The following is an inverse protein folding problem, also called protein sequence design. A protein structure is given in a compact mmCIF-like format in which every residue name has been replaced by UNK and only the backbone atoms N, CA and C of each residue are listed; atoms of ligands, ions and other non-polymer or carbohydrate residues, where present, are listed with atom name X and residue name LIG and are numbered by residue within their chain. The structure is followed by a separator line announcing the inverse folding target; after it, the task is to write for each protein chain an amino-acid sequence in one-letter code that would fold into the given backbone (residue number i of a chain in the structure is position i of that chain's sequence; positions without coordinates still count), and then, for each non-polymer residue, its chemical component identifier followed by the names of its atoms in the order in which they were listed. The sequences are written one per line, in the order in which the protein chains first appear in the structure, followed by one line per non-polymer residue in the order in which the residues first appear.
data_IF_086286178518
#
_entry.id   IF_086286178518
#
_cell.length_a   1.000
_cell.length_b   1.000
_cell.length_c   1.000
_cell.angle_alpha   90.00
_cell.angle_beta   90.00
_cell.angle_gamma   90.00
#
_symmetry.space_group_name_H-M   'P 1'
#
loop_
_entity.id
_entity.type
_entity.pdbx_description
1 polymer ?
#
# COMPACT_ATOMS: atom_id res chain seq x y z
N UNK A 1 14.14 49.77 -7.49
CA UNK A 1 14.58 48.93 -6.11
C UNK A 1 13.40 47.84 -6.47
N UNK A 2 13.83 46.97 -6.47
CA UNK A 2 13.13 45.73 -7.08
C UNK A 2 13.24 44.21 -5.96
N UNK A 3 12.03 44.14 -4.87
CA UNK A 3 11.90 43.14 -4.41
C UNK A 3 11.83 42.24 -4.95
N UNK A 4 12.70 40.66 -5.39
CA UNK A 4 12.19 39.43 -5.75
C UNK A 4 11.34 39.06 -4.27
N UNK A 5 9.99 38.38 -4.44
CA UNK A 5 9.77 37.61 -3.66
C UNK A 5 9.95 35.85 -4.03
N UNK A 6 11.17 34.59 -3.28
CA UNK A 6 11.00 33.53 -3.27
C UNK A 6 9.89 33.00 -3.11
N UNK A 7 9.01 32.88 -3.99
CA UNK A 7 7.70 31.59 -3.54
C UNK A 7 8.29 30.64 -3.72
N UNK A 8 8.93 29.94 -2.80
CA UNK A 8 9.17 28.42 -2.79
C UNK A 8 7.99 27.50 -2.39
N UNK A 9 7.26 27.23 -4.03
CA UNK A 9 6.49 25.90 -4.38
C UNK A 9 6.64 24.65 -3.73
N UNK A 10 5.78 24.49 -2.04
CA UNK A 10 6.11 23.05 -1.58
C UNK A 10 5.22 22.17 -2.21
N UNK A 11 5.63 21.49 -3.27
CA UNK A 11 4.09 20.45 -3.76
C UNK A 11 4.42 19.70 -2.43
N UNK A 12 3.22 19.62 -1.75
CA UNK A 12 3.11 18.43 -0.90
C UNK A 12 1.90 17.28 -1.27
N UNK A 13 2.72 16.45 -2.24
CA UNK A 13 1.92 15.27 -2.16
C UNK A 13 1.34 13.92 -1.54
N UNK A 14 -0.16 14.35 -0.76
CA UNK A 14 -0.72 13.96 0.42
C UNK A 14 -1.25 12.29 -0.23
N UNK A 15 -0.19 11.22 -0.79
CA UNK A 15 -0.68 10.19 -0.21
C UNK A 15 -0.53 9.89 1.01
N UNK A 16 -2.16 8.63 1.21
CA UNK A 16 -2.02 7.94 2.34
C UNK A 16 -1.37 6.88 2.00
N UNK A 17 0.27 7.03 2.73
CA UNK A 17 0.73 6.11 3.39
C UNK A 17 1.36 6.97 4.58
N UNK A 18 1.62 6.06 5.99
CA UNK A 18 2.81 6.41 6.55
C UNK A 18 3.92 5.99 5.99
N UNK A 19 4.21 6.75 5.11
CA UNK A 19 5.74 6.50 4.67
C UNK A 19 6.67 6.62 5.49
N UNK A 20 7.46 5.28 6.69
CA UNK A 20 8.62 5.90 6.77
C UNK A 20 9.09 6.12 5.53
N UNK A 21 9.80 7.67 5.11
CA UNK A 21 10.56 8.00 4.74
C UNK A 21 11.90 6.99 4.09
N UNK A 22 11.01 5.92 3.00
CA UNK A 22 12.48 5.14 2.03
C UNK A 22 13.11 6.78 1.61
N UNK A 23 14.12 6.66 2.01
CA UNK A 23 15.18 7.67 2.06
C UNK A 23 15.20 7.07 0.31
N UNK A 24 14.45 8.20 -0.66
CA UNK A 24 14.47 7.95 -1.70
C UNK A 24 16.08 8.27 -1.82
N UNK A 25 16.73 7.91 -2.57
CA UNK A 25 18.50 8.26 -3.35
C UNK A 25 18.12 8.75 -4.12
N UNK A 26 17.74 9.84 -3.36
CA UNK A 26 17.67 11.58 -4.14
C UNK A 26 19.10 11.88 -4.21
N UNK A 27 19.69 12.33 -5.30
CA UNK A 27 20.57 13.09 -6.05
C UNK A 27 21.89 13.10 -5.13
N UNK A 28 22.40 11.81 -4.20
CA UNK A 28 23.81 12.04 -3.96
C UNK A 28 24.72 10.79 -5.06
N UNK A 29 24.15 10.44 -6.09
CA UNK A 29 24.88 9.75 -6.56
C UNK A 29 26.23 10.41 -7.66
N UNK A 30 27.17 10.88 -6.84
CA UNK A 30 28.46 11.72 -7.78
C UNK A 30 29.27 11.68 -6.60
N UNK A 31 28.42 11.32 -5.12
CA UNK A 31 30.14 11.02 -4.37
C UNK A 31 29.71 9.57 -3.56
N UNK A 32 30.96 8.98 -3.74
CA UNK A 32 31.08 7.62 -3.11
C UNK A 32 31.09 7.90 -1.06
N UNK A 33 30.20 7.63 -0.44
CA UNK A 33 29.99 8.01 0.62
C UNK A 33 30.21 6.66 1.17
N UNK A 34 31.71 6.29 1.85
CA UNK A 34 31.67 5.20 2.33
C UNK A 34 30.81 4.16 2.83
N UNK A 35 31.13 2.81 3.18
CA UNK A 35 29.98 1.89 3.61
C UNK A 35 29.44 2.57 5.12
N UNK A 36 30.14 2.89 5.93
CA UNK A 36 29.61 4.00 7.11
C UNK A 36 29.54 5.23 7.13
N UNK A 37 29.94 5.91 5.94
CA UNK A 37 29.87 7.38 6.08
C UNK A 37 28.81 7.11 5.22
N UNK A 38 28.12 7.07 4.65
CA UNK A 38 27.08 6.30 3.76
C UNK A 38 25.91 5.78 4.59
N UNK A 39 25.96 5.41 5.62
CA UNK A 39 25.26 4.60 6.72
C UNK A 39 24.16 5.37 7.85
N UNK A 40 22.79 5.22 7.58
CA UNK A 40 21.76 6.03 7.73
C UNK A 40 21.33 4.82 9.10
N UNK A 41 20.35 5.38 10.40
CA UNK A 41 19.90 4.51 11.32
C UNK A 41 18.62 5.35 11.75
N UNK A 42 17.43 4.92 11.16
CA UNK A 42 16.05 5.28 11.35
C UNK A 42 15.53 4.73 12.64
N UNK A 43 14.90 4.80 13.50
CA UNK A 43 13.75 4.45 14.60
C UNK A 43 12.55 5.15 13.94
N UNK A 44 11.13 4.58 13.78
CA UNK A 44 10.46 4.82 14.15
C UNK A 44 9.52 4.44 15.22
N UNK A 45 9.16 5.42 16.38
CA UNK A 45 8.08 5.01 17.65
C UNK A 45 6.79 4.52 16.93
N UNK A 46 5.84 4.14 16.38
CA UNK A 46 4.67 4.00 15.87
C UNK A 46 3.65 3.50 17.24
N UNK A 47 2.68 4.52 17.65
CA UNK A 47 1.07 4.08 18.76
C UNK A 47 0.52 4.00 17.82
N UNK A 48 -0.24 2.98 17.04
CA UNK A 48 -1.27 2.69 16.64
C UNK A 48 -2.72 2.15 17.51
N UNK A 49 -3.92 2.89 17.29
CA UNK A 49 -5.50 2.44 17.44
C UNK A 49 -6.23 2.26 16.68
N UNK A 50 -6.96 0.94 16.27
CA UNK A 50 -7.82 0.47 15.27
C UNK A 50 -8.96 -0.12 15.94
N UNK A 51 -10.29 0.39 16.14
CA UNK A 51 -11.31 0.22 15.78
C UNK A 51 -12.04 -0.32 14.95
N UNK A 52 -12.71 -1.00 14.22
CA UNK A 52 -14.07 -1.58 13.59
C UNK A 52 -15.14 -2.23 14.51
N UNK A 53 -15.98 -1.56 13.99
CA UNK A 53 -17.46 -1.44 14.12
C UNK A 53 -18.51 -1.84 13.73
N UNK A 54 -19.01 -2.99 13.56
CA UNK A 54 -19.78 -3.51 13.17
C UNK A 54 -20.92 -3.69 12.88
N UNK A 55 -21.99 -2.92 11.74
CA UNK A 55 -23.20 -2.70 11.84
C UNK A 55 -24.51 -3.60 11.74
N UNK A 56 -24.03 -4.45 10.96
CA UNK A 56 -24.56 -6.00 11.27
C UNK A 56 -22.88 -7.16 12.23
N UNK A 57 -23.78 -8.15 12.43
CA UNK A 57 -22.62 -8.74 13.07
C UNK A 57 -21.59 -9.48 11.59
N UNK A 58 -19.98 -9.32 11.92
CA UNK A 58 -19.47 -10.29 11.03
C UNK A 58 -19.90 -11.38 10.93
N UNK A 59 -19.18 -12.26 9.73
CA UNK A 59 -19.30 -13.43 9.75
C UNK A 59 -18.60 -14.32 10.74
N UNK A 60 -18.10 -13.97 11.53
CA UNK A 60 -17.39 -14.28 12.87
C UNK A 60 -17.95 -14.09 14.32
N UNK A 61 -19.57 -13.18 13.93
CA UNK A 61 -20.15 -13.37 14.76
C UNK A 61 -19.91 -12.36 15.87
N UNK A 62 -18.41 -11.22 15.60
CA UNK A 62 -18.12 -10.22 15.90
C UNK A 62 -18.86 -8.80 15.85
N UNK A 63 -19.45 -8.09 17.08
CA UNK A 63 -20.16 -6.76 16.82
C UNK A 63 -19.00 -6.08 16.39
N UNK A 64 -17.49 -5.89 16.98
CA UNK A 64 -16.06 -4.91 17.22
C UNK A 64 -15.37 -5.93 17.20
N UNK A 65 -14.50 -5.08 16.64
CA UNK A 65 -12.69 -5.09 16.92
C UNK A 65 -12.26 -4.46 17.27
N UNK A 66 -10.88 -4.30 18.01
CA UNK A 66 -10.20 -2.78 18.61
C UNK A 66 -8.61 -3.58 19.21
N UNK A 67 -7.89 -3.31 18.94
CA UNK A 67 -6.81 -3.35 19.24
C UNK A 67 -6.20 -1.63 19.16
N UNK A 68 -5.11 -1.69 20.40
CA UNK A 68 -4.30 -0.78 20.65
C UNK A 68 -2.78 -1.31 20.67
N UNK A 69 -2.23 -1.00 19.98
CA UNK A 69 -0.55 -1.33 20.10
C UNK A 69 1.03 0.06 19.94
N UNK A 70 1.52 -0.48 20.52
CA UNK A 70 3.06 0.37 20.56
C UNK A 70 3.97 -0.54 19.18
N UNK A 71 4.06 -0.24 18.11
CA UNK A 71 5.44 -0.63 17.44
C UNK A 71 6.97 0.42 17.52
N UNK A 72 7.25 -0.13 17.46
CA UNK A 72 9.49 0.37 17.01
C UNK A 72 9.55 -0.29 15.72
N UNK A 73 9.97 0.20 15.10
CA UNK A 73 10.89 -0.05 13.65
C UNK A 73 11.88 0.70 13.39
N UNK A 74 13.32 -0.37 13.34
CA UNK A 74 14.06 0.11 13.13
C UNK A 74 14.65 -0.30 11.89
N UNK A 75 15.17 0.74 10.85
CA UNK A 75 16.02 0.39 9.40
C UNK A 75 16.97 0.72 9.68
N UNK A 76 18.61 0.23 8.95
CA UNK A 76 20.00 0.16 9.11
C UNK A 76 19.82 -0.09 7.25
N UNK A 77 20.57 1.20 6.88
CA UNK A 77 20.81 1.12 5.40
C UNK A 77 22.06 1.61 5.41
N UNK A 78 22.98 0.76 4.95
CA UNK A 78 24.37 1.14 4.78
C UNK A 78 24.87 1.88 3.41
N UNK A 79 25.53 2.59 3.58
CA UNK A 79 26.28 3.32 1.81
C UNK A 79 26.99 2.14 1.47
N UNK A 80 27.17 2.53 0.38
CA UNK A 80 28.67 1.20 -0.59
C UNK A 80 29.77 1.04 -0.60
N UNK A 81 30.42 0.55 -0.11
CA UNK A 81 32.24 -0.01 -0.55
C UNK A 81 32.63 1.06 -1.41
N UNK A 82 33.88 1.60 -1.48
CA UNK A 82 34.46 2.51 -2.69
C UNK A 82 34.33 1.14 -3.96
N UNK A 83 34.69 1.79 -5.00
CA UNK A 83 35.00 1.11 -6.26
C UNK A 83 34.44 1.32 -7.16
N UNK A 84 34.30 0.44 -8.53
CA UNK A 84 33.90 0.19 -9.57
C UNK A 84 32.35 -0.51 -9.22
N UNK A 85 32.71 -1.33 -8.39
CA UNK A 85 31.46 -2.49 -7.65
C UNK A 85 31.43 -1.87 -6.46
N UNK A 86 30.75 -1.68 -5.66
CA UNK A 86 30.13 -1.21 -4.65
C UNK A 86 28.69 -2.70 -3.64
N UNK A 87 29.16 -2.30 -2.48
CA UNK A 87 28.99 -3.30 -1.86
C UNK A 87 28.07 -2.90 -0.40
N UNK A 88 26.88 -3.23 -0.24
CA UNK A 88 25.72 -2.33 0.87
C UNK A 88 25.32 -3.56 1.66
N UNK A 89 24.67 -3.27 2.72
CA UNK A 89 23.57 -3.84 3.54
C UNK A 89 22.81 -3.19 4.22
N UNK A 90 21.27 -3.47 4.10
CA UNK A 90 20.16 -3.01 4.38
C UNK A 90 19.58 -4.20 6.16
N UNK A 91 19.11 -3.31 6.44
CA UNK A 91 19.01 -4.62 7.61
C UNK A 91 17.70 -3.86 8.49
N UNK A 92 16.53 -4.55 8.69
CA UNK A 92 15.47 -4.11 9.78
C UNK A 92 15.14 -4.82 11.01
N UNK A 93 14.56 -3.99 11.97
CA UNK A 93 14.38 -4.75 12.99
C UNK A 93 12.40 -4.25 13.58
N UNK A 94 11.57 -5.48 14.66
CA UNK A 94 10.69 -4.57 14.62
C UNK A 94 10.56 -5.61 16.07
N UNK A 95 9.69 -4.22 16.86
CA UNK A 95 8.98 -4.95 18.14
C UNK A 95 7.50 -4.27 17.85
N UNK A 96 6.37 -5.25 18.23
CA UNK A 96 5.15 -4.81 18.57
C UNK A 96 5.01 -5.08 19.85
N UNK A 97 3.95 -4.12 20.71
CA UNK A 97 3.72 -4.62 22.08
C UNK A 97 2.43 -4.39 22.26
N UNK A 98 1.83 -5.16 22.84
CA UNK A 98 0.48 -5.21 22.84
C UNK A 98 -0.36 -3.95 24.07
N UNK A 99 -0.98 -2.73 23.87
CA UNK A 99 -1.50 -2.15 24.71
C UNK A 99 -2.68 -2.43 25.39
N UNK A 100 -4.07 -2.41 24.47
CA UNK A 100 -4.74 -2.94 24.92
C UNK A 100 -5.21 -4.06 23.69
N UNK A 101 -6.36 -5.29 24.11
CA UNK A 101 -7.36 -5.70 23.38
C UNK A 101 -8.39 -6.75 24.08
N UNK A 102 -8.96 -6.79 24.07
CA UNK A 102 -10.25 -7.69 24.91
C UNK A 102 -10.24 -8.69 24.35
N UNK A 103 -11.01 -9.69 25.11
CA UNK A 103 -11.08 -11.12 24.43
C UNK A 103 -12.41 -11.45 23.55
N UNK A 104 -12.42 -11.52 22.65
CA UNK A 104 -12.95 -11.61 21.27
C UNK A 104 -13.19 -10.57 20.12
N UNK A 105 -12.37 -9.72 20.51
CA UNK A 105 -12.01 -8.24 20.00
C UNK A 105 -10.53 -7.98 19.24
N UNK A 106 -9.84 -9.16 19.13
CA UNK A 106 -8.50 -9.53 18.19
C UNK A 106 -9.34 -9.37 16.79
N UNK A 107 -7.83 -9.31 16.08
CA UNK A 107 -7.83 -9.18 14.52
C UNK A 107 -8.16 -7.94 13.90
N UNK A 108 -7.24 -7.07 14.07
CA UNK A 108 -7.53 -5.87 12.83
C UNK A 108 -6.24 -5.43 12.21
N UNK A 109 -5.37 -6.82 12.21
CA UNK A 109 -4.27 -6.89 11.52
C UNK A 109 -3.07 -5.53 12.14
N UNK A 110 -2.86 -5.18 13.21
CA UNK A 110 -1.94 -5.00 14.39
C UNK A 110 -1.37 -5.35 14.94
N UNK A 111 -1.74 -6.85 15.35
CA UNK A 111 -1.40 -8.20 16.41
C UNK A 111 -1.51 -9.73 15.86
N UNK A 112 -0.19 -10.51 16.05
CA UNK A 112 -0.81 -11.64 15.40
C UNK A 112 -1.76 -11.86 16.27
N UNK A 113 -2.75 -12.95 15.56
CA UNK A 113 -3.90 -13.27 16.42
C UNK A 113 -3.29 -14.88 17.40
N UNK A 114 -3.61 -15.51 18.26
CA UNK A 114 -2.85 -17.11 18.78
C UNK A 114 -4.01 -17.91 18.23
N UNK A 115 -3.68 -19.34 18.80
CA UNK A 115 -4.40 -20.26 18.66
C UNK A 115 -5.75 -20.21 19.51
N UNK A 116 -5.53 -19.56 20.43
CA UNK A 116 -6.36 -19.16 21.43
C UNK A 116 -7.36 -17.79 21.11
N UNK A 117 -7.72 -17.58 19.91
CA UNK A 117 -8.29 -16.19 19.01
C UNK A 117 -8.18 -15.01 19.93
N UNK A 118 -7.18 -14.99 20.70
CA UNK A 118 -7.03 -13.66 21.22
C UNK A 118 -5.60 -13.22 20.56
N UNK A 119 -5.20 -11.37 20.28
CA UNK A 119 -4.20 -11.23 19.97
C UNK A 119 -2.55 -10.86 21.04
N UNK A 120 -2.14 -11.48 20.28
CA UNK A 120 -0.33 -12.09 20.95
C UNK A 120 -0.27 -10.51 21.79
N UNK A 121 0.33 -10.93 23.09
CA UNK A 121 1.20 -9.26 24.04
C UNK A 121 2.36 -8.75 23.06
N UNK A 122 3.44 -9.80 22.56
CA UNK A 122 4.34 -8.80 21.97
C UNK A 122 4.15 -9.88 20.56
N UNK A 123 5.13 -9.17 19.63
CA UNK A 123 5.55 -9.97 18.47
C UNK A 123 7.03 -8.47 17.87
N UNK A 124 7.75 -9.67 17.49
CA UNK A 124 9.08 -9.20 16.12
C UNK A 124 9.40 -9.80 15.69
N UNK A 125 9.76 -8.94 14.55
CA UNK A 125 11.04 -9.57 13.80
C UNK A 125 11.88 -9.23 13.15
N UNK A 126 12.44 -9.61 11.95
CA UNK A 126 14.08 -8.99 11.49
C UNK A 126 14.12 -9.35 10.40
N UNK A 127 15.15 -8.95 9.38
CA UNK A 127 15.68 -9.01 8.24
C UNK A 127 16.46 -8.30 7.47
N UNK A 128 16.88 -8.76 6.57
CA UNK A 128 17.51 -7.75 5.79
C UNK A 128 18.03 -8.27 4.63
N UNK A 129 18.65 -7.22 3.56
CA UNK A 129 19.35 -7.45 2.14
C UNK A 129 20.88 -7.11 1.55
N UNK A 130 21.16 -7.55 1.38
CA UNK A 130 22.53 -7.58 0.54
C UNK A 130 22.26 -7.05 -0.59
N UNK A 131 23.23 -5.67 -0.38
CA UNK A 131 22.97 -5.06 -2.03
C UNK A 131 24.82 -4.73 -2.83
N UNK A 132 24.47 -5.13 -3.96
CA UNK A 132 25.43 -4.75 -4.67
C UNK A 132 25.22 -3.64 -5.90
N UNK A 133 26.01 -2.97 -6.16
CA UNK A 133 25.64 -1.17 -6.92
C UNK A 133 27.13 -1.67 -8.49
N UNK A 134 26.65 -1.40 -9.29
CA UNK A 134 27.68 -0.91 -10.43
C UNK A 134 27.10 0.12 -11.43
N UNK A 135 27.70 1.20 -11.45
CA UNK A 135 27.02 2.85 -12.02
C UNK A 135 25.89 2.92 -11.00
N UNK A 136 24.51 3.31 -12.15
CA UNK A 136 23.46 3.57 -11.38
C UNK A 136 22.15 2.03 -11.39
N UNK A 137 23.11 1.04 -10.78
CA UNK A 137 22.16 -0.20 -11.17
C UNK A 137 22.27 -0.65 -9.44
N UNK A 138 21.50 -1.27 -9.24
CA UNK A 138 21.50 -1.74 -7.50
C UNK A 138 20.81 -3.15 -8.01
N UNK A 139 21.50 -4.17 -7.00
CA UNK A 139 20.76 -5.24 -6.99
C UNK A 139 21.14 -6.06 -5.71
N UNK A 140 19.50 -6.19 -4.97
CA UNK A 140 19.21 -6.08 -3.78
C UNK A 140 18.73 -8.14 -3.46
N UNK A 141 19.36 -8.32 -2.31
CA UNK A 141 19.27 -10.02 -2.33
C UNK A 141 18.91 -10.17 -0.57
N UNK A 142 17.76 -10.32 -0.41
CA UNK A 142 17.62 -11.14 0.84
C UNK A 142 15.77 -10.66 1.18
N UNK A 143 15.93 -9.73 2.55
CA UNK A 143 14.28 -9.78 2.84
C UNK A 143 14.13 -8.07 2.66
N UNK A 144 13.20 -7.44 2.12
CA UNK A 144 12.93 -5.69 1.58
C UNK A 144 11.55 -5.20 1.42
N UNK A 145 11.21 -4.14 1.67
CA UNK A 145 9.94 -3.86 1.02
C UNK A 145 10.28 -3.65 -0.46
N UNK A 146 9.13 -3.50 -1.37
CA UNK A 146 8.89 -3.22 -3.03
C UNK A 146 7.58 -2.62 -3.18
N UNK A 147 8.14 -1.52 -3.72
CA UNK A 147 7.19 -0.85 -4.55
C UNK A 147 7.10 -0.25 -5.91
N UNK A 148 6.50 -1.63 -6.72
CA UNK A 148 6.31 -1.76 -8.34
C UNK A 148 4.28 -1.91 -8.11
N UNK A 149 4.00 -1.19 -9.06
CA UNK A 149 2.05 -1.42 -9.36
C UNK A 149 1.73 -2.69 -9.56
N UNK A 150 2.55 -3.42 -9.85
CA UNK A 150 2.28 -5.01 -9.92
C UNK A 150 2.43 -5.61 -8.77
N UNK A 151 3.44 -5.19 -7.78
CA UNK A 151 3.85 -6.30 -6.43
C UNK A 151 4.31 -5.04 -5.86
N UNK A 152 3.40 -4.48 -4.85
CA UNK A 152 3.67 -3.29 -3.60
C UNK A 152 3.30 -3.56 -2.38
N UNK A 153 4.62 -3.86 -1.30
CA UNK A 153 4.01 -4.35 -0.32
C UNK A 153 3.92 -3.16 0.80
N UNK A 154 2.78 -3.27 1.47
CA UNK A 154 2.24 -2.17 2.58
C UNK A 154 2.76 -2.05 3.73
N UNK A 155 2.60 -0.17 3.99
CA UNK A 155 3.21 0.11 5.67
C UNK A 155 1.65 0.60 5.61
N UNK A 156 0.50 -0.16 5.95
CA UNK A 156 -1.00 0.42 6.61
C UNK A 156 -1.04 0.21 8.14
N UNK A 157 -0.42 -1.01 8.86
CA UNK A 157 -0.47 -1.35 10.25
C UNK A 157 0.92 -0.62 10.78
N UNK A 158 0.89 -2.26 12.26
CA UNK A 158 1.98 -1.64 12.96
C UNK A 158 3.17 -1.74 12.65
N UNK A 159 3.26 -2.84 11.66
CA UNK A 159 4.50 -3.40 11.21
C UNK A 159 4.88 -2.83 9.70
N UNK A 160 5.30 -2.56 8.75
CA UNK A 160 5.30 -2.91 7.25
C UNK A 160 5.29 -4.41 7.08
N UNK A 161 4.59 -4.54 5.74
CA UNK A 161 5.02 -5.71 4.80
C UNK A 161 6.50 -5.98 4.37
N UNK A 162 6.96 -7.55 4.31
CA UNK A 162 8.07 -7.66 3.62
C UNK A 162 8.40 -8.41 2.57
N UNK A 163 9.23 -8.57 1.76
CA UNK A 163 9.16 -9.79 0.67
C UNK A 163 10.86 -9.76 0.48
N UNK A 164 10.99 -11.60 0.69
CA UNK A 164 12.44 -11.95 0.68
C UNK A 164 12.29 -12.63 -0.89
N UNK A 165 13.69 -12.03 -1.41
CA UNK A 165 13.81 -12.45 -2.61
C UNK A 165 14.97 -11.63 -3.54
N UNK A 166 15.00 -11.40 -5.13
CA UNK A 166 15.81 -10.23 -5.83
C UNK A 166 15.54 -8.93 -5.68
N UNK A 167 15.92 -7.90 -6.01
CA UNK A 167 15.37 -6.73 -6.70
C UNK A 167 16.53 -5.52 -7.24
N UNK A 168 15.92 -5.79 -8.75
CA UNK A 168 16.90 -4.74 -9.66
C UNK A 168 16.29 -3.47 -9.72
N UNK A 169 17.39 -2.28 -9.46
CA UNK A 169 16.95 -1.32 -10.08
C UNK A 169 17.98 -0.20 -10.71
N UNK A 170 17.56 0.47 -11.68
CA UNK A 170 18.25 0.67 -12.72
C UNK A 170 17.80 2.05 -12.92
N UNK A 171 18.96 2.96 -13.21
CA UNK A 171 18.81 4.72 -13.65
C UNK A 171 19.86 4.96 -14.92
N UNK A 172 20.19 3.84 -15.48
CA UNK A 172 21.55 3.91 -16.59
C UNK A 172 20.96 4.70 -17.68
N UNK A 173 19.84 4.88 -17.96
CA UNK A 173 18.97 5.37 -18.99
C UNK A 173 18.25 6.70 -18.44
N UNK A 174 18.45 7.92 -18.73
CA UNK A 174 18.30 9.17 -18.39
C UNK A 174 16.52 9.23 -18.43
N UNK A 175 15.95 9.64 -17.65
CA UNK A 175 14.22 9.77 -17.87
C UNK A 175 13.62 8.40 -17.48
N UNK A 176 14.13 7.32 -17.09
CA UNK A 176 13.32 5.83 -16.99
C UNK A 176 14.32 5.16 -15.74
N UNK A 177 13.48 4.71 -15.03
CA UNK A 177 13.75 3.86 -13.64
C UNK A 177 13.26 2.03 -14.00
N UNK A 178 13.82 1.40 -14.12
CA UNK A 178 13.66 0.50 -14.69
C UNK A 178 14.15 -0.54 -13.33
N UNK A 179 12.61 -1.79 -12.96
CA UNK A 179 13.40 -2.60 -11.98
C UNK A 179 12.55 -4.02 -12.07
N UNK A 180 13.27 -4.87 -11.89
CA UNK A 180 13.08 -6.23 -12.08
C UNK A 180 13.28 -7.18 -10.62
N UNK A 181 12.09 -7.83 -10.20
CA UNK A 181 12.00 -8.72 -8.88
C UNK A 181 11.61 -10.42 -9.26
N UNK A 182 12.30 -10.75 -8.32
CA UNK A 182 11.82 -12.31 -7.64
C UNK A 182 11.70 -12.76 -6.43
N UNK A 183 10.24 -12.59 -5.96
CA UNK A 183 10.01 -12.80 -4.56
C UNK A 183 9.56 -14.20 -4.52
N UNK A 184 10.35 -15.22 -3.05
CA UNK A 184 9.73 -16.76 -2.93
C UNK A 184 9.03 -16.59 -1.52
N UNK A 185 8.85 -15.09 -0.98
CA UNK A 185 8.71 -15.46 0.63
C UNK A 185 7.68 -13.98 0.60
N UNK A 186 6.85 -13.94 1.70
CA UNK A 186 6.30 -12.90 1.75
C UNK A 186 5.89 -12.84 3.32
N UNK A 187 6.22 -11.53 4.14
CA UNK A 187 5.71 -11.49 5.65
C UNK A 187 4.23 -10.06 5.69
N UNK A 188 3.26 -11.17 6.17
CA UNK A 188 2.32 -9.73 6.76
C UNK A 188 2.46 -8.90 7.56
N UNK A 189 1.95 -7.97 7.29
CA UNK A 189 2.02 -6.98 8.75
C UNK A 189 1.32 -6.91 10.47
N UNK A 190 0.86 -7.83 10.74
CA UNK A 190 1.00 -8.71 11.80
C UNK A 190 1.21 -10.38 12.02
N UNK A 191 2.08 -10.60 10.90
CA UNK A 191 3.13 -11.67 11.42
C UNK A 191 4.99 -11.55 11.43
N UNK A 192 5.51 -12.59 12.62
CA UNK A 192 6.74 -12.25 12.61
C UNK A 192 7.41 -13.08 11.37
N UNK A 193 6.96 -14.35 10.74
CA UNK A 193 7.50 -14.99 9.93
C UNK A 193 7.93 -14.58 8.43
N UNK A 194 8.84 -14.29 8.08
CA UNK A 194 9.78 -13.71 6.84
C UNK A 194 9.72 -15.42 6.18
N UNK A 195 9.16 -16.13 6.12
CA UNK A 195 8.71 -17.60 5.20
C UNK A 195 7.10 -17.95 5.09
N UNK A 196 6.12 -16.74 5.38
CA UNK A 196 4.79 -16.85 4.63
C UNK A 196 4.69 -17.14 3.06
N UNK A 197 3.75 -17.33 2.44
CA UNK A 197 3.49 -17.36 1.11
C UNK A 197 2.46 -16.06 1.01
N UNK A 198 2.63 -15.61 -0.50
CA UNK A 198 1.81 -15.03 -0.99
C UNK A 198 0.12 -14.57 -1.03
N UNK A 199 -0.26 -15.63 -0.03
CA UNK A 199 -1.62 -15.88 0.17
C UNK A 199 -2.17 -14.25 0.66
N UNK A 200 -3.59 -14.27 1.31
CA UNK A 200 -3.91 -13.12 2.41
C UNK A 200 -4.46 -11.76 1.71
N UNK A 201 -4.16 -11.94 0.21
CA UNK A 201 -4.64 -10.54 -0.68
C UNK A 201 -5.55 -11.19 -1.91
N UNK A 202 -6.53 -10.70 -2.64
CA UNK A 202 -7.02 -10.67 -4.09
C UNK A 202 -7.61 -12.69 -3.90
N UNK A 203 -6.98 -13.84 -4.48
CA UNK A 203 -8.24 -14.63 -4.52
C UNK A 203 -7.33 -15.57 -3.24
N UNK A 204 -6.45 -15.28 -2.76
CA UNK A 204 -5.93 -15.74 -1.39
C UNK A 204 -4.82 -16.91 -1.78
N UNK A 205 -4.39 -17.27 -3.04
CA UNK A 205 -3.95 -18.96 -3.19
C UNK A 205 -2.63 -18.90 -2.69
N UNK A 206 -2.19 -20.10 -2.69
CA UNK A 206 -0.72 -20.52 -2.16
C UNK A 206 0.24 -20.53 -3.26
N UNK A 207 0.24 -19.55 -3.86
CA UNK A 207 1.26 -19.55 -4.92
C UNK A 207 2.43 -19.51 -4.36
N UNK A 208 3.59 -20.17 -4.86
CA UNK A 208 5.32 -20.11 -4.99
C UNK A 208 6.04 -19.05 -5.03
N UNK A 209 5.46 -17.73 -5.75
CA UNK A 209 6.19 -16.39 -5.71
C UNK A 209 5.65 -15.85 -6.77
N UNK A 210 6.41 -14.59 -6.86
CA UNK A 210 5.84 -13.40 -7.64
C UNK A 210 7.15 -13.17 -8.78
N UNK A 211 6.83 -12.63 -9.44
CA UNK A 211 8.19 -12.23 -10.38
C UNK A 211 7.21 -11.05 -10.97
N UNK A 212 8.30 -9.99 -11.41
CA UNK A 212 8.02 -8.59 -12.15
C UNK A 212 9.14 -8.43 -12.64
N UNK A 213 8.57 -7.45 -13.78
CA UNK A 213 9.72 -6.41 -14.46
C UNK A 213 8.59 -4.82 -15.09
N UNK A 214 9.95 -4.10 -15.12
CA UNK A 214 8.88 -2.85 -15.68
C UNK A 214 9.54 -1.56 -15.78
N UNK A 215 8.94 -0.48 -15.99
CA UNK A 215 10.04 0.90 -16.26
C UNK A 215 9.36 2.16 -16.04
N UNK A 216 9.20 2.67 -15.21
CA UNK A 216 8.95 4.39 -15.36
C UNK A 216 9.62 5.04 -16.10
N UNK A 217 8.87 5.78 -17.05
CA UNK A 217 9.28 6.20 -18.22
C UNK A 217 8.97 7.99 -18.36
N UNK A 218 9.71 8.68 -18.71
CA UNK A 218 10.05 10.30 -19.08
C UNK A 218 9.65 10.38 -17.08
N UNK A 219 10.76 9.91 -16.07
CA UNK A 219 10.47 10.43 -14.93
C UNK A 219 10.97 11.69 -14.58
N UNK A 220 11.29 12.64 -15.76
CA UNK A 220 11.84 14.10 -15.83
C UNK A 220 10.91 14.87 -16.46
N UNK A 221 9.51 14.75 -16.70
CA UNK A 221 8.81 15.42 -17.64
C UNK A 221 7.32 15.85 -17.16
N UNK A 222 6.60 16.60 -17.24
CA UNK A 222 5.58 16.76 -16.92
C UNK A 222 4.34 15.81 -17.40
N UNK A 223 4.61 15.06 -18.25
CA UNK A 223 4.28 13.96 -18.67
C UNK A 223 4.96 12.86 -18.59
N UNK A 224 4.59 11.98 -17.65
CA UNK A 224 5.02 10.22 -17.24
C UNK A 224 4.24 9.10 -17.14
N UNK A 225 4.60 8.04 -17.20
CA UNK A 225 3.97 6.99 -17.28
C UNK A 225 5.01 5.48 -16.84
N UNK A 226 4.45 4.62 -17.14
CA UNK A 226 4.82 3.45 -16.39
C UNK A 226 4.43 2.10 -17.06
N UNK A 227 5.02 1.08 -17.60
CA UNK A 227 4.78 0.12 -17.82
C UNK A 227 5.40 -0.96 -16.97
N UNK A 228 4.71 -1.93 -17.05
CA UNK A 228 4.84 -3.20 -15.96
C UNK A 228 4.23 -4.54 -16.34
N UNK A 229 5.01 -5.85 -15.87
CA UNK A 229 4.40 -6.77 -16.08
C UNK A 229 4.91 -7.82 -15.15
N UNK A 230 3.70 -8.77 -14.58
CA UNK A 230 4.13 -10.08 -13.68
C UNK A 230 3.36 -11.10 -13.52
N UNK A 231 4.54 -12.04 -13.01
CA UNK A 231 3.57 -13.35 -13.16
C UNK A 231 3.29 -13.93 -11.65
N UNK A 232 2.32 -14.08 -10.95
CA UNK A 232 2.29 -14.92 -10.00
C UNK A 232 1.95 -16.41 -9.87
N UNK A 233 3.33 -17.23 -9.74
CA UNK A 233 3.02 -18.33 -10.20
C UNK A 233 2.17 -19.68 -10.03
N UNK A 234 1.95 -20.18 -11.19
CA UNK A 234 0.94 -20.81 -11.36
C UNK A 234 -0.70 -19.59 -11.20
N UNK A 235 -1.04 -18.90 -11.13
CA UNK A 235 -2.04 -18.26 -10.93
C UNK A 235 -2.42 -17.47 -11.83
N UNK A 236 -1.76 -16.32 -12.45
CA UNK A 236 -1.93 -15.20 -13.37
C UNK A 236 -0.88 -14.40 -13.77
N UNK A 237 -0.90 -13.86 -14.94
CA UNK A 237 -0.36 -12.92 -15.51
C UNK A 237 -0.86 -11.79 -15.44
N UNK A 238 0.26 -10.47 -15.09
CA UNK A 238 -0.37 -9.37 -15.15
C UNK A 238 0.35 -8.24 -15.66
N UNK A 239 -0.81 -7.30 -16.41
CA UNK A 239 -0.06 -6.64 -17.11
C UNK A 239 -0.40 -4.68 -16.77
N UNK A 240 0.67 -4.14 -16.60
CA UNK A 240 -0.04 -2.79 -16.06
C UNK A 240 0.63 -1.71 -16.78
N UNK A 241 -0.29 -0.56 -17.27
CA UNK A 241 -0.08 0.76 -17.83
C UNK A 241 -0.48 1.85 -17.26
N UNK A 242 0.41 3.09 -17.02
CA UNK A 242 0.08 4.30 -16.66
C UNK A 242 0.35 5.19 -17.51
N UNK A 243 -0.34 6.29 -17.80
CA UNK A 243 0.35 7.45 -18.01
C UNK A 243 -0.41 8.53 -16.95
N UNK A 244 0.21 10.13 -17.15
CA UNK A 244 0.14 10.93 -16.20
C UNK A 244 0.48 12.05 -16.15
N UNK A 245 -0.06 13.24 -16.22
CA UNK A 245 0.81 14.68 -16.51
C UNK A 245 0.56 15.69 -15.31
N UNK A 246 1.66 16.34 -14.36
CA UNK A 246 1.85 16.95 -13.66
C UNK A 246 2.21 18.27 -13.87
N UNK A 247 1.66 19.11 -13.60
CA UNK A 247 1.78 20.56 -13.67
C UNK A 247 1.43 20.95 -12.80
N UNK A 248 2.06 22.54 -12.42
CA UNK A 248 0.93 23.46 -10.94
C UNK A 248 -0.43 23.34 -10.91
N UNK A 249 -0.75 22.69 -9.95
CA UNK A 249 -1.99 22.96 -9.74
C UNK A 249 -3.08 21.71 -10.18
N UNK A 250 -2.41 21.15 -10.87
CA UNK A 250 -3.19 20.18 -11.90
C UNK A 250 -2.23 18.85 -12.01
N UNK A 251 -3.37 17.77 -11.61
CA UNK A 251 -2.34 16.36 -11.48
C UNK A 251 -3.47 15.78 -12.26
N UNK A 252 -3.24 14.60 -13.60
CA UNK A 252 -4.32 13.71 -13.91
C UNK A 252 -3.26 12.77 -14.19
N UNK A 253 -4.37 11.52 -13.90
CA UNK A 253 -3.56 9.94 -13.60
C UNK A 253 -4.37 8.84 -13.87
N UNK A 254 -4.29 8.21 -15.32
CA UNK A 254 -4.69 6.73 -16.06
C UNK A 254 -3.81 5.97 -15.74
N UNK A 255 -4.67 4.71 -15.26
CA UNK A 255 -4.18 3.26 -14.94
C UNK A 255 -4.60 2.15 -15.86
N UNK A 256 -4.25 1.70 -16.11
CA UNK A 256 -5.09 -0.16 -16.94
C UNK A 256 -3.84 -1.12 -16.36
N UNK A 257 -4.84 -2.16 -15.77
CA UNK A 257 -4.18 -3.46 -15.76
C UNK A 257 -5.16 -4.27 -16.99
N UNK A 258 -4.15 -5.27 -16.89
CA UNK A 258 -5.34 -6.27 -17.66
C UNK A 258 -4.77 -7.99 -16.87
N UNK A 259 -5.46 -8.79 -16.28
CA UNK A 259 -4.94 -9.62 -15.85
C UNK A 259 -5.59 -11.04 -16.42
N UNK A 260 -4.39 -12.16 -16.40
CA UNK A 260 -4.67 -13.60 -17.24
C UNK A 260 -4.66 -14.78 -16.52
N UNK A 261 -5.12 -15.82 -16.10
CA UNK A 261 -4.55 -16.95 -15.79
C UNK A 261 -3.34 -17.68 -16.38
N UNK A 262 -2.61 -18.20 -15.66
CA UNK A 262 -1.82 -19.10 -16.01
C UNK A 262 -1.19 -20.39 -15.20
N UNK A 263 -0.89 -21.17 -15.96
CA UNK A 263 -0.16 -22.26 -15.26
C UNK A 263 -1.18 -23.20 -14.70
N UNK A 264 -1.57 -23.82 -13.39
CA UNK A 264 -2.60 -24.22 -13.06
C UNK A 264 -3.82 -23.66 -12.42
N UNK A 265 -3.75 -22.14 -12.68
CA UNK A 265 -4.69 -21.38 -12.27
C UNK A 265 -5.04 -21.52 -11.09
N UNK A 266 -4.50 -21.79 -9.90
CA UNK A 266 -4.72 -21.99 -8.71
C UNK A 266 -5.93 -20.76 -8.51
N UNK A 267 -6.07 -19.57 -8.71
CA UNK A 267 -7.37 -18.75 -8.48
C UNK A 267 -8.52 -19.02 -9.45
N UNK A 268 -8.32 -19.88 -10.25
CA UNK A 268 -9.55 -20.34 -11.10
C UNK A 268 -9.00 -19.68 -12.50
N UNK A 269 -10.26 -19.46 -13.87
CA UNK A 269 -9.90 -18.65 -14.89
C UNK A 269 -9.82 -17.58 -14.42
N UNK A 270 -8.90 -16.41 -14.63
CA UNK A 270 -8.78 -15.20 -14.48
C UNK A 270 -8.89 -14.58 -16.53
N UNK A 271 -10.28 -13.72 -16.78
CA UNK A 271 -9.27 -12.97 -17.62
C UNK A 271 -10.26 -11.29 -17.38
N UNK A 272 -9.93 -10.26 -16.74
CA UNK A 272 -10.16 -9.83 -15.86
C UNK A 272 -9.20 -8.03 -16.82
N UNK A 273 -9.94 -7.01 -16.87
CA UNK A 273 -9.08 -5.60 -17.25
C UNK A 273 -10.16 -4.18 -16.42
N UNK A 274 -8.86 -3.94 -15.51
CA UNK A 274 -9.32 -2.55 -14.90
C UNK A 274 -8.47 -1.25 -15.43
N UNK A 275 -9.51 -0.24 -14.97
CA UNK A 275 -8.62 1.12 -15.37
C UNK A 275 -9.39 1.64 -14.39
N UNK A 276 -8.81 2.98 -14.09
CA UNK A 276 -9.05 4.20 -13.80
C UNK A 276 -8.41 5.38 -14.13
N UNK A 277 -9.67 6.86 -14.19
CA UNK A 277 -9.07 7.58 -14.67
C UNK A 277 -8.92 8.54 -13.84
N UNK A 278 -8.52 9.37 -13.01
CA UNK A 278 -8.71 10.26 -11.99
C UNK A 278 -8.11 12.06 -12.11
N UNK A 279 -8.75 13.28 -11.83
CA UNK A 279 -7.81 14.45 -11.94
C UNK A 279 -8.02 15.65 -10.83
N UNK A 280 -6.61 15.72 -10.31
CA UNK A 280 -6.75 16.87 -9.30
C UNK A 280 -6.33 18.28 -9.28
N UNK A 281 -6.93 18.77 -9.12
CA UNK A 281 -6.96 20.69 -9.21
C UNK A 281 -6.74 20.96 -8.07
N UNK A 282 -5.50 21.68 -7.63
CA UNK A 282 -5.14 22.21 -6.43
C UNK A 282 -5.41 23.81 -6.52
N UNK A 283 -5.59 24.62 -5.90
CA UNK A 283 -5.96 25.95 -5.70
C UNK A 283 -5.69 26.44 -4.37
N UNK A 284 -4.53 27.45 -4.23
CA UNK A 284 -4.16 28.03 -2.71
C UNK A 284 -3.98 26.38 -1.60
N UNK A 285 -4.79 26.68 -0.34
CA UNK A 285 -4.79 25.78 0.50
C UNK A 285 -5.32 24.09 0.26
N UNK A 286 -6.59 24.47 -0.96
CA UNK A 286 -7.65 23.56 -1.54
C UNK A 286 -7.36 22.50 -2.85
N UNK A 287 -7.66 21.45 -2.50
CA UNK A 287 -7.47 20.08 -3.62
C UNK A 287 -8.49 19.46 -4.02
N UNK A 288 -8.97 19.39 -4.77
CA UNK A 288 -10.45 18.89 -5.56
C UNK A 288 -9.93 17.85 -6.46
N UNK A 289 -10.16 16.27 -6.37
CA UNK A 289 -10.39 15.15 -6.88
C UNK A 289 -11.53 14.70 -7.17
N UNK A 290 -11.45 14.59 -8.53
CA UNK A 290 -12.55 13.54 -9.01
C UNK A 290 -12.31 11.89 -9.50
N UNK A 291 -12.20 10.77 -9.39
CA UNK A 291 -12.33 9.91 -10.17
C UNK A 291 -13.34 9.16 -10.81
N UNK A 292 -12.60 8.05 -11.67
CA UNK A 292 -13.44 6.85 -12.22
C UNK A 292 -12.95 5.54 -12.37
N UNK A 293 -13.44 4.82 -11.92
CA UNK A 293 -12.48 2.96 -11.94
C UNK A 293 -13.73 1.97 -12.57
N UNK A 294 -13.47 1.40 -13.44
CA UNK A 294 -14.06 0.34 -13.75
C UNK A 294 -13.22 -1.15 -13.90
N UNK A 295 -14.09 -2.01 -13.34
CA UNK A 295 -13.67 -3.47 -13.91
C UNK A 295 -14.25 -3.85 -14.97
N UNK A 296 -13.84 -4.59 -15.71
CA UNK A 296 -14.38 -5.49 -16.56
C UNK A 296 -13.96 -6.87 -16.49
N UNK A 297 -14.53 -8.12 -16.71
CA UNK A 297 -14.21 -9.39 -16.38
C UNK A 297 -15.23 -9.61 -15.05
N UNK A 298 -15.31 -11.21 -15.26
CA UNK A 298 -15.92 -12.20 -14.14
C UNK A 298 -15.91 -12.48 -12.93
N UNK A 299 -14.31 -11.86 -12.77
CA UNK A 299 -13.88 -11.89 -11.60
C UNK A 299 -13.40 -10.59 -10.90
N UNK A 300 -13.61 -10.42 -9.39
CA UNK A 300 -12.62 -9.21 -9.01
C UNK A 300 -11.28 -8.91 -9.82
N UNK A 301 -11.14 -7.74 -9.59
CA UNK A 301 -9.47 -7.59 -9.73
C UNK A 301 -8.78 -7.92 -8.79
N UNK A 302 -7.53 -9.18 -9.24
CA UNK A 302 -6.96 -9.61 -8.27
C UNK A 302 -5.36 -9.17 -8.12
N UNK A 303 -4.95 -9.51 -7.19
CA UNK A 303 -3.44 -8.46 -6.52
C UNK A 303 -3.02 -9.27 -5.48
N UNK A 304 -1.71 -9.18 -5.13
CA UNK A 304 -0.66 -9.56 -3.82
C UNK A 304 0.37 -8.32 -3.79
N UNK A 305 0.32 -8.46 -2.27
CA UNK A 305 0.79 -7.13 -1.45
C UNK A 305 -0.06 -5.89 -1.37
N UNK A 306 -0.43 -5.51 -0.35
CA UNK A 306 -1.17 -4.74 0.47
C UNK A 306 -1.46 -3.40 0.03
N UNK A 307 -0.47 -2.81 -1.09
CA UNK A 307 -0.52 -1.65 -1.57
C UNK A 307 -0.47 -1.87 -3.63
N UNK A 308 -0.55 -3.09 -3.64
CA UNK A 308 -0.37 -3.34 -5.14
C UNK A 308 -1.63 -3.37 -6.07
N UNK A 309 -2.52 -1.93 -5.68
CA UNK A 309 -3.77 -1.73 -6.46
C UNK A 309 -3.30 0.12 -6.86
N UNK A 310 -2.92 0.46 -7.75
CA UNK A 310 -2.55 1.53 -8.41
C UNK A 310 -3.77 2.12 -8.90
N UNK A 311 -5.12 1.53 -8.62
CA UNK A 311 -6.14 2.64 -9.40
C UNK A 311 -7.34 3.45 -8.34
N UNK A 312 -7.34 4.24 -8.74
CA UNK A 312 -7.67 5.54 -8.25
C UNK A 312 -8.60 5.94 -6.86
N UNK A 313 -9.36 4.36 -6.84
CA UNK A 313 -10.27 3.77 -5.81
C UNK A 313 -10.47 3.21 -5.19
N UNK A 314 -9.17 1.94 -5.12
CA UNK A 314 -7.96 1.34 -4.34
C UNK A 314 -7.69 2.63 -2.81
N UNK A 315 -8.91 2.54 -1.70
CA UNK A 315 -8.73 3.26 -1.00
C UNK A 315 -8.80 2.66 0.74
N UNK A 316 -9.15 3.57 1.63
CA UNK A 316 -8.59 3.03 2.73
C UNK A 316 -9.28 1.94 4.00
N UNK A 317 -10.40 1.46 3.06
CA UNK A 317 -10.76 0.23 3.67
C UNK A 317 -11.42 -0.81 1.98
N UNK A 318 -12.06 -0.06 1.30
CA UNK A 318 -12.43 -1.03 0.28
C UNK A 318 -11.69 -0.86 -1.24
N UNK A 319 -11.63 -1.65 -1.99
CA UNK A 319 -10.45 -1.62 -3.22
C UNK A 319 -11.42 -1.20 -4.27
N UNK A 320 -12.98 -0.97 -4.18
CA UNK A 320 -13.82 -1.19 -5.30
C UNK A 320 -13.60 -1.56 -7.05
N UNK A 321 -12.98 -3.09 -6.29
CA UNK A 321 -12.64 -4.36 -7.38
C UNK A 321 -13.06 -4.93 -7.19
N UNK A 322 -14.57 -5.08 -7.39
CA UNK A 322 -15.44 -6.25 -8.05
C UNK A 322 -16.09 -6.51 -9.10
N UNK A 323 -16.38 -7.84 -9.50
CA UNK A 323 -16.48 -8.61 -11.14
C UNK A 323 -17.26 -7.14 -11.55
N UNK A 324 -17.36 -7.05 -12.68
CA UNK A 324 -18.13 -5.62 -13.40
C UNK A 324 -18.02 -4.25 -12.79
N UNK A 325 -17.55 -3.78 -11.85
CA UNK A 325 -17.98 -2.98 -10.61
C UNK A 325 -17.57 -1.46 -11.62
N UNK A 326 -18.05 -0.49 -11.58
CA UNK A 326 -18.28 0.70 -11.59
C UNK A 326 -17.94 1.84 -10.69
N UNK A 327 -17.01 2.63 -10.10
CA UNK A 327 -16.83 3.19 -8.86
C UNK A 327 -16.42 4.82 -9.28
N UNK A 328 -16.87 5.91 -8.47
CA UNK A 328 -17.02 7.12 -8.53
C UNK A 328 -16.62 7.69 -7.12
N UNK A 329 -15.28 8.62 -7.45
CA UNK A 329 -14.73 9.21 -6.47
C UNK A 329 -14.71 10.79 -6.22
N UNK A 330 -15.13 11.45 -5.24
CA UNK A 330 -15.04 12.65 -5.14
C UNK A 330 -14.18 13.02 -3.73
N UNK A 331 -13.30 13.89 -3.98
CA UNK A 331 -12.16 14.00 -2.69
C UNK A 331 -11.94 15.24 -2.91
N UNK A 332 -11.95 15.64 -0.99
CA UNK A 332 -11.44 17.44 -1.31
C UNK A 332 -10.18 17.01 -0.01
N UNK A 333 -8.91 17.61 -0.14
CA UNK A 333 -8.13 18.11 0.46
C UNK A 333 -7.54 19.46 0.87
N UNK A 334 -7.37 19.44 2.42
CA UNK A 334 -7.06 21.31 2.47
C UNK A 334 -5.72 21.27 3.63
N UNK A 335 -4.90 22.05 3.30
CA UNK A 335 -3.64 22.61 4.05
C UNK A 335 -4.19 23.53 4.72
N UNK A 336 -3.98 23.40 6.07
CA UNK A 336 -4.66 24.79 7.01
C UNK A 336 -3.37 25.67 7.05
N UNK A 337 -1.71 25.37 6.40
CA UNK A 337 -0.75 26.24 6.42
C UNK A 337 -1.11 27.52 5.92
N UNK A 338 -1.82 27.71 5.33
CA UNK A 338 -2.06 29.16 4.84
C UNK A 338 -2.94 29.84 5.52
N UNK A 339 -3.63 29.03 6.26
CA UNK A 339 -4.73 29.59 7.88
C UNK A 339 -3.56 29.75 8.87
N UNK A 340 -2.47 29.70 8.79
CA UNK A 340 -1.60 30.12 9.98
C UNK A 340 -1.82 28.87 11.14
N UNK A 341 -1.71 27.25 10.82
CA UNK A 341 -1.64 26.31 11.42
C UNK A 341 -0.39 25.25 10.67
N UNK A 342 0.45 25.26 10.20
CA UNK A 342 1.74 24.49 9.45
C UNK A 342 1.44 23.09 9.92
N UNK A 343 1.45 22.17 9.21
CA UNK A 343 1.46 21.08 9.39
C UNK A 343 -0.04 20.47 9.45
N UNK A 344 -1.13 21.01 9.75
CA UNK A 344 -2.40 20.30 9.91
C UNK A 344 -3.07 20.66 8.57
N UNK A 345 -3.55 19.22 8.37
CA UNK A 345 -3.95 18.84 6.90
C UNK A 345 -5.58 18.04 7.05
N UNK A 346 -6.45 18.18 6.66
CA UNK A 346 -7.67 17.74 6.52
C UNK A 346 -8.02 17.07 4.90
N UNK A 347 -8.64 15.62 5.25
CA UNK A 347 -9.34 15.36 3.81
C UNK A 347 -10.22 14.55 4.25
N UNK A 348 -11.31 14.75 2.90
CA UNK A 348 -12.61 13.73 3.28
C UNK A 348 -12.65 13.75 1.77
N UNK A 349 -13.21 11.98 1.56
CA UNK A 349 -13.65 11.43 0.40
C UNK A 349 -14.92 10.64 0.57
N UNK A 350 -15.48 10.62 -0.61
CA UNK A 350 -16.30 9.61 -1.00
C UNK A 350 -16.86 8.95 -2.13
N UNK A 351 -16.71 7.55 -2.07
CA UNK A 351 -16.24 6.86 -3.30
C UNK A 351 -17.92 5.74 -3.36
N UNK A 352 -18.46 6.06 -4.57
CA UNK A 352 -19.39 4.86 -4.58
C UNK A 352 -19.16 3.89 -5.67
N UNK A 353 -19.63 2.76 -5.36
CA UNK A 353 -18.95 1.67 -6.32
C UNK A 353 -20.66 0.45 -6.66
N UNK A 354 -20.74 0.18 -7.97
CA UNK A 354 -22.09 -0.10 -8.63
C UNK A 354 -21.82 -1.26 -9.80
N UNK A 355 -23.04 -2.10 -10.08
CA UNK A 355 -22.68 -2.67 -11.13
C UNK A 355 -22.08 -4.34 -10.73
N UNK A 356 -21.62 -4.28 -9.79
CA UNK A 356 -21.32 -5.58 -9.47
C UNK A 356 -22.34 -6.82 -9.66
N UNK A 357 -21.65 -7.93 -10.18
CA UNK A 357 -21.64 -8.70 -10.69
C UNK A 357 -20.93 -10.17 -10.52
N UNK A 358 -21.06 -11.21 -9.43
CA UNK A 358 -19.54 -12.13 -9.60
C UNK A 358 -20.44 -13.21 -9.74
N UNK A 359 -21.84 -13.57 -10.17
CA UNK A 359 -22.90 -14.93 -10.57
C UNK A 359 -21.53 -15.73 -11.73
N UNK A 360 -21.03 -14.51 -12.61
CA UNK A 360 -20.75 -14.99 -14.09
C UNK A 360 -18.93 -16.21 -13.38
N UNK A 361 -18.86 -15.99 -12.29
CA UNK A 361 -17.26 -16.05 -11.91
C UNK A 361 -17.28 -17.55 -12.35
N UNK A 362 -15.68 -18.06 -12.90
CA UNK A 362 -15.85 -19.23 -13.31
C UNK A 362 -16.05 -20.11 -12.01
N UNK A 363 -16.79 -21.70 -12.14
CA UNK A 363 -16.83 -22.75 -11.19
C UNK A 363 -15.50 -22.96 -10.46
N UNK A 364 -15.33 -23.46 -9.34
CA UNK A 364 -14.64 -24.00 -8.41
C UNK A 364 -13.32 -23.38 -8.37
N UNK A 365 -13.12 -21.96 -9.15
CA UNK A 365 -12.31 -20.75 -8.99
C UNK A 365 -12.32 -19.95 -7.47
N UNK A 366 -11.04 -19.26 -6.72
CA UNK A 366 -10.99 -18.58 -5.49
C UNK A 366 -12.75 -17.71 -5.54
N UNK A 367 -13.31 -17.59 -7.05
CA UNK A 367 -14.05 -16.17 -6.63
C UNK A 367 -16.01 -16.91 -6.61
N UNK A 368 -15.67 -18.32 -7.18
CA UNK A 368 -16.87 -19.22 -6.60
C UNK A 368 -16.57 -20.29 -6.55
N UNK A 369 -16.14 -20.38 -5.56
CA UNK A 369 -15.81 -22.08 -4.92
C UNK A 369 -17.03 -22.86 -4.80
N UNK A 370 -16.72 -24.23 -4.78
CA UNK A 370 -17.55 -25.32 -4.00
C UNK A 370 -17.67 -25.41 -3.04
N UNK A 371 -19.03 -25.21 -2.40
CA UNK A 371 -19.43 -25.31 -1.13
C UNK A 371 -19.94 -26.93 -0.69
N UNK A 372 -19.14 -27.96 -0.14
CA UNK A 372 -19.50 -28.96 0.42
C UNK A 372 -20.61 -29.06 1.19
N UNK A 373 -21.38 -27.92 2.19
CA UNK A 373 -22.27 -28.47 2.88
C UNK A 373 -23.65 -27.91 1.56
N UNK A 374 -23.52 -27.61 1.26
CA UNK A 374 -24.49 -27.25 -0.03
C UNK A 374 -25.03 -28.20 -0.98
N UNK A 375 -23.61 -28.41 -1.24
CA UNK A 375 -22.89 -29.24 -2.95
C UNK A 375 -23.57 -27.99 -4.00
N UNK A 376 -23.42 -26.95 -3.83
CA UNK A 376 -23.21 -26.03 -4.87
C UNK A 376 -22.20 -25.12 -4.86
N UNK A 377 -21.72 -24.29 -6.12
CA UNK A 377 -21.05 -23.32 -6.50
C UNK A 377 -21.39 -21.99 -5.80
N UNK A 378 -20.47 -21.31 -4.99
CA UNK A 378 -21.24 -19.91 -4.28
C UNK A 378 -20.35 -19.14 -4.58
N UNK A 379 -20.63 -18.31 -5.36
CA UNK A 379 -20.18 -16.69 -6.33
C UNK A 379 -19.55 -15.97 -4.58
N UNK A 380 -18.61 -15.44 -4.44
CA UNK A 380 -18.26 -14.17 -3.72
C UNK A 380 -19.24 -13.41 -3.99
N UNK A 381 -19.39 -13.04 -4.91
CA UNK A 381 -20.40 -11.24 -5.00
C UNK A 381 -21.73 -12.23 -5.61
N UNK A 382 -22.94 -11.65 -5.67
CA UNK A 382 -24.40 -11.87 -6.78
C UNK A 382 -24.49 -10.57 -7.47
N UNK A 383 -25.60 -10.27 -7.80
CA UNK A 383 -25.87 -9.49 -9.07
C UNK A 383 -26.13 -8.41 -8.46
N UNK A 384 -26.25 -7.30 -9.07
CA UNK A 384 -26.69 -6.00 -8.41
C UNK A 384 -25.67 -5.09 -7.48
N UNK A 385 -24.75 -6.08 -7.06
CA UNK A 385 -24.12 -5.45 -6.12
C UNK A 385 -23.37 -4.09 -5.61
N UNK A 386 -23.38 -3.44 -4.48
CA UNK A 386 -23.45 -1.84 -4.87
C UNK A 386 -22.75 -1.41 -3.01
N UNK A 387 -21.90 -0.89 -2.88
CA UNK A 387 -21.31 -0.47 -1.55
C UNK A 387 -20.91 1.38 -1.82
N UNK A 388 -20.91 2.01 -1.05
CA UNK A 388 -19.76 3.04 -0.66
C UNK A 388 -19.04 3.30 0.42
N UNK A 389 -18.09 3.70 0.79
CA UNK A 389 -17.23 4.14 1.85
C UNK A 389 -17.01 6.44 1.51
N UNK A 390 -17.11 6.14 3.11
CA UNK A 390 -16.56 8.27 3.40
C UNK A 390 -15.31 7.53 4.38
N UNK A 391 -14.67 8.53 3.76
CA UNK A 391 -13.40 8.77 4.87
C UNK A 391 -13.04 10.17 5.25
N UNK A 392 -12.48 10.36 6.15
CA UNK A 392 -12.51 11.40 6.81
C UNK A 392 -10.69 11.60 7.60
N UNK A 393 -10.09 12.33 7.50
CA UNK A 393 -8.30 12.05 8.14
C UNK A 393 -8.08 13.76 8.35
N UNK A 394 -7.87 14.00 9.46
CA UNK A 394 -6.95 14.83 10.13
C UNK A 394 -6.05 14.39 10.45
N UNK A 395 -4.62 15.44 10.18
CA UNK A 395 -3.77 14.86 10.26
C UNK A 395 -2.72 16.06 10.51
N UNK A 396 -2.10 15.98 11.94
CA UNK A 396 -1.03 17.23 12.49
C UNK A 396 0.81 16.35 12.40
N UNK A 397 1.26 17.79 11.99
CA UNK A 397 2.81 17.64 12.24
C UNK A 397 3.43 18.61 12.90
N UNK A 398 3.84 18.10 13.77
CA UNK A 398 4.33 19.05 15.00
C UNK A 398 5.93 19.89 14.41
N UNK A 399 5.57 21.19 14.19
CA UNK A 399 6.57 22.45 13.50
C UNK A 399 7.42 22.07 14.02
N UNK A 400 8.06 21.96 15.47
CA UNK A 400 9.05 22.68 16.11
C UNK A 400 9.36 22.12 17.60
N UNK A 401 10.16 22.87 18.32
CA UNK A 401 10.66 22.28 20.00
C UNK A 401 10.81 20.82 20.13
N UNK A 402 11.22 20.19 20.76
CA UNK A 402 11.38 18.65 21.43
C UNK A 402 10.48 17.82 20.46
N UNK A 403 9.78 18.17 20.13
CA UNK A 403 8.22 17.08 19.46
C UNK A 403 8.56 16.85 17.91
N UNK A 404 9.12 18.15 17.54
CA UNK A 404 9.31 18.02 15.79
C UNK A 404 9.52 17.32 15.76
N UNK A 405 8.56 17.10 14.54
CA UNK A 405 8.15 15.55 13.53
C UNK A 405 7.05 14.56 13.90
N UNK A 406 6.74 14.69 15.66
CA UNK A 406 5.54 13.99 15.88
C UNK A 406 4.62 14.11 14.72
N UNK A 407 3.91 13.20 14.31
CA UNK A 407 2.90 13.03 13.16
C UNK A 407 1.49 12.34 14.62
N UNK A 408 0.77 12.93 14.66
CA UNK A 408 -0.83 12.81 15.20
C UNK A 408 -1.80 12.62 13.42
N UNK A 409 -2.68 11.11 13.74
CA UNK A 409 -3.43 11.08 12.59
C UNK A 409 -4.22 10.63 13.18
N UNK A 410 -5.58 11.20 12.87
CA UNK A 410 -7.26 10.54 13.02
C UNK A 410 -7.66 10.20 12.14
N UNK A 411 -8.14 8.91 11.69
CA UNK A 411 -9.05 9.17 10.71
C UNK A 411 -10.58 8.16 10.76
N UNK A 412 -11.58 8.39 10.41
CA UNK A 412 -12.87 7.87 10.03
C UNK A 412 -13.52 7.27 9.05
N UNK A 413 -13.49 5.58 8.89
CA UNK A 413 -14.42 5.66 7.65
C UNK A 413 -15.13 4.91 8.13
N UNK A 414 -16.36 4.94 7.02
CA UNK A 414 -17.83 4.54 7.27
C UNK A 414 -17.94 3.42 5.81
N UNK A 415 -18.40 2.39 5.40
CA UNK A 415 -18.48 1.45 4.47
C UNK A 415 -19.49 1.04 4.70
N UNK A 416 -20.73 0.70 3.82
CA UNK A 416 -21.77 -0.08 3.99
C UNK A 416 -22.27 -0.60 2.45
N UNK A 417 -22.44 -1.93 2.36
CA UNK A 417 -22.50 -2.69 1.33
C UNK A 417 -24.19 -3.24 1.11
N UNK A 418 -24.78 -3.77 0.04
CA UNK A 418 -25.89 -4.39 0.07
C UNK A 418 -25.67 -5.78 0.10
N UNK A 419 -25.95 -6.89 0.45
CA UNK A 419 -26.07 -8.21 0.29
C UNK A 419 -25.54 -8.94 -0.92
N UNK A 420 -25.70 -8.05 -2.15
CA UNK A 420 -24.63 -8.57 -3.86
C UNK A 420 -23.57 -8.98 -3.55
N UNK A 421 -23.19 -7.31 -2.82
CA UNK A 421 -21.60 -6.82 -2.59
C UNK A 421 -20.65 -7.84 -1.83
N UNK A 422 -21.44 -8.52 -0.76
CA UNK A 422 -20.89 -9.38 0.13
C UNK A 422 -20.07 -8.69 1.22
N UNK A 423 -19.55 -7.43 1.25
CA UNK A 423 -18.86 -6.89 2.05
C UNK A 423 -19.58 -6.33 3.45
N UNK A 424 -18.81 -5.59 4.47
CA UNK A 424 -18.97 -5.42 5.81
C UNK A 424 -19.59 -4.06 5.95
N UNK A 425 -20.83 -4.04 6.44
CA UNK A 425 -21.26 -2.89 7.13
C UNK A 425 -20.14 -2.20 8.41
N UNK A 426 -19.44 -1.76 8.22
CA UNK A 426 -18.66 -1.24 9.11
C UNK A 426 -18.64 0.62 9.28
N UNK A 427 -17.87 0.92 10.39
CA UNK A 427 -17.26 2.21 10.61
C UNK A 427 -15.90 1.67 11.49
N UNK A 428 -14.99 2.43 11.13
CA UNK A 428 -13.45 2.04 11.72
C UNK A 428 -13.05 3.58 12.23
N UNK A 429 -12.01 3.72 13.02
CA UNK A 429 -11.81 4.78 13.81
C UNK A 429 -10.02 4.34 14.13
N UNK A 430 -9.22 5.54 13.43
CA UNK A 430 -7.93 5.11 13.41
C UNK A 430 -6.91 5.89 14.12
N UNK A 431 -6.30 5.74 15.08
CA UNK A 431 -5.64 7.31 16.20
C UNK A 431 -4.26 6.32 15.73
N UNK A 432 -3.18 7.45 14.69
CA UNK A 432 -2.03 6.61 14.75
C UNK A 432 -1.22 8.21 15.11
N UNK A 433 -0.20 7.73 15.78
CA UNK A 433 0.97 8.29 16.27
C UNK A 433 2.58 7.98 16.55
N UNK A 434 2.95 9.20 15.64
CA UNK A 434 4.50 8.58 15.12
C UNK A 434 5.23 9.53 15.40
N UNK A 435 6.46 8.91 15.35
CA UNK A 435 7.62 9.67 16.01
C UNK A 435 8.87 9.69 15.74
N UNK A 436 9.66 9.62 14.76
CA UNK A 436 10.92 9.74 13.97
C UNK A 436 11.91 9.98 15.12
N UNK A 437 12.97 8.96 15.13
CA UNK A 437 13.52 9.26 16.37
C UNK A 437 15.01 9.10 15.64
N UNK A 438 15.06 10.14 14.66
CA UNK A 438 16.71 10.03 13.38
C UNK A 438 17.62 10.00 14.46
N UNK A 439 18.65 9.05 14.38
CA UNK A 439 20.14 9.07 15.41
C UNK A 439 21.05 9.74 14.41
N UNK A 440 21.00 10.08 13.35
CA UNK A 440 21.62 11.01 12.81
C UNK A 440 22.43 9.73 11.71
N UNK A 441 23.58 10.58 11.12
CA UNK A 441 24.56 9.52 10.35
C UNK A 441 25.50 9.10 11.19
N UNK A 442 26.08 7.38 10.89
CA UNK A 442 26.55 7.06 11.83
C UNK A 442 28.21 7.34 11.65
#
# INVERSE_FOLDING_TARGET
MTFFSKKAAFCLSLMCAGTVATARADESDQNPQGFLEGATLNVLSRNFYLNSDYRSPSPSGKSYKAEWAQGFIGAFESGFTPGTVGFGLDSHAFLGLKLDSGKGHSGTGLLPVGSDGRSEDNYSSGGGALKVRASRTTLAFGEMMVEAPVFDTADKRLQPEYATGFLLNSREIDGMNLQAGHFTAFKNQDSASGKGNFSGYGANTDAGGISFAGADLFTQSPVGGALYASTLTDTWHQYYANVHLKQPGVFVDANLYHTRDTGEALAGAIDNTAFSLSGKYTIDAHGFTLAYQKINGDTPFDFVGGDSIYLANSIKYADFNGAHEQSWQARYDLDLSTYGIPGLAFMTRYVKGSQIDGTHAPKGGAYNPFDAETGTYVPQQGDGGRHWERDIDVRYIVQSGAAKGLSLQLSHVSHRANTAQAGDDIDRVYVVIQYPLNLGPL
#
